data_IF_050129295806
#
_entry.id   IF_050129295806
#
_cell.length_a   1.000
_cell.length_b   1.000
_cell.length_c   1.000
_cell.angle_alpha   90.00
_cell.angle_beta   90.00
_cell.angle_gamma   90.00
#
_symmetry.space_group_name_H-M   'P 1'
#
loop_
_entity.id
_entity.type
_entity.pdbx_description
1 polymer ?
#
# COMPACT_ATOMS: atom_id res chain seq x y z
N UNK A 1 9.33 20.98 25.25
CA UNK A 1 7.46 21.62 25.34
C UNK A 1 7.17 20.82 23.72
N UNK A 2 5.83 20.16 23.92
CA UNK A 2 5.24 19.72 22.63
C UNK A 2 4.46 20.77 21.78
N UNK A 3 5.15 21.27 20.99
CA UNK A 3 4.40 22.42 20.34
C UNK A 3 2.87 22.10 19.41
N UNK A 4 2.09 22.06 20.09
CA UNK A 4 0.83 21.08 19.50
C UNK A 4 0.66 22.12 18.57
N UNK A 5 0.37 23.13 17.99
CA UNK A 5 0.36 23.96 16.71
C UNK A 5 1.53 23.70 15.86
N UNK A 6 2.85 23.18 16.20
CA UNK A 6 3.64 22.65 14.96
C UNK A 6 2.79 21.10 14.59
N UNK A 7 2.50 20.43 15.67
CA UNK A 7 2.22 18.44 15.47
C UNK A 7 1.03 18.80 14.33
N UNK A 8 0.05 20.15 14.41
CA UNK A 8 -1.14 19.94 13.38
C UNK A 8 -0.64 20.77 12.17
N UNK A 9 0.22 21.80 12.35
CA UNK A 9 0.36 22.49 10.97
C UNK A 9 1.32 21.28 10.26
N UNK A 10 2.15 20.18 10.92
CA UNK A 10 2.82 19.25 10.18
C UNK A 10 1.68 17.90 9.45
N UNK A 11 0.07 18.01 10.61
CA UNK A 11 0.06 16.82 10.16
C UNK A 11 -1.39 17.52 9.14
N UNK A 12 -1.27 18.91 8.82
CA UNK A 12 -1.76 19.84 7.59
C UNK A 12 -1.40 19.77 6.52
N UNK A 13 -0.02 19.64 6.88
CA UNK A 13 0.99 19.77 5.07
C UNK A 13 1.18 18.28 5.18
N UNK A 14 1.14 17.28 6.03
CA UNK A 14 1.29 15.78 5.25
C UNK A 14 -0.12 15.83 4.43
N UNK A 15 -1.32 16.45 5.63
CA UNK A 15 -2.55 15.99 4.54
C UNK A 15 -2.62 16.55 3.11
N UNK A 16 -2.38 18.33 2.82
CA UNK A 16 -2.31 18.65 2.01
C UNK A 16 -1.68 18.03 0.75
N UNK A 17 -0.33 17.38 0.97
CA UNK A 17 0.60 17.20 0.00
C UNK A 17 0.07 15.86 -0.45
N UNK A 18 -0.77 15.20 0.33
CA UNK A 18 -1.34 13.88 -0.21
C UNK A 18 -2.79 13.90 -0.28
N UNK A 19 -3.59 15.17 -0.68
CA UNK A 19 -4.79 15.93 -1.19
C UNK A 19 -4.76 15.36 -1.91
N UNK A 20 -4.16 15.90 -3.49
CA UNK A 20 -4.29 15.39 -4.81
C UNK A 20 -3.99 14.26 -4.75
N UNK A 21 -2.87 12.98 -5.01
CA UNK A 21 -2.75 11.45 -4.97
C UNK A 21 -4.17 10.98 -4.24
N UNK A 22 -4.84 11.32 -3.30
CA UNK A 22 -6.18 10.99 -2.47
C UNK A 22 -7.25 10.88 -3.32
N UNK A 23 -7.38 12.19 -3.86
CA UNK A 23 -8.57 12.59 -4.51
C UNK A 23 -8.78 11.62 -6.09
N UNK A 24 -7.50 11.82 -6.87
CA UNK A 24 -6.96 10.75 -7.91
C UNK A 24 -7.33 9.31 -7.41
N UNK A 25 -6.79 9.10 -6.53
CA UNK A 25 -7.16 7.67 -6.13
C UNK A 25 -8.52 7.30 -5.73
N UNK A 26 -9.18 8.09 -5.28
CA UNK A 26 -10.67 7.86 -4.82
C UNK A 26 -11.52 7.80 -5.99
N UNK A 27 -11.36 9.23 -7.02
CA UNK A 27 -11.32 8.67 -8.23
C UNK A 27 -11.78 7.99 -9.00
N UNK A 28 -10.44 7.32 -9.48
CA UNK A 28 -9.85 6.54 -10.31
C UNK A 28 -11.05 4.97 -9.34
N UNK A 29 -10.82 4.98 -8.08
CA UNK A 29 -11.59 3.69 -7.31
C UNK A 29 -12.91 3.53 -7.73
N UNK A 30 -14.04 5.12 -7.74
CA UNK A 30 -15.26 5.39 -8.21
C UNK A 30 -15.55 4.67 -9.84
N UNK A 31 -14.50 5.30 -10.93
CA UNK A 31 -14.32 4.80 -12.41
C UNK A 31 -14.16 3.75 -12.29
N UNK A 32 -13.45 2.90 -11.74
CA UNK A 32 -13.90 1.45 -11.97
C UNK A 32 -15.01 0.90 -11.27
N UNK A 33 -15.59 1.78 -10.37
CA UNK A 33 -16.92 0.93 -9.81
C UNK A 33 -18.02 1.41 -10.67
N UNK A 34 -17.91 2.60 -11.51
CA UNK A 34 -18.79 3.05 -12.30
C UNK A 34 -18.80 2.24 -13.75
N UNK A 35 -17.57 2.20 -14.42
CA UNK A 35 -17.21 2.08 -15.26
C UNK A 35 -16.97 0.67 -15.92
N UNK A 36 -16.36 -0.23 -15.51
CA UNK A 36 -15.84 -1.59 -15.13
C UNK A 36 -16.95 -2.27 -14.73
N UNK A 37 -17.34 -3.58 -15.66
CA UNK A 37 -18.38 -4.52 -15.49
C UNK A 37 -17.55 -5.39 -14.56
N UNK A 38 -18.64 -6.46 -13.90
CA UNK A 38 -18.53 -7.03 -13.15
C UNK A 38 -17.51 -8.52 -14.33
N UNK A 39 -18.49 -9.06 -15.22
CA UNK A 39 -18.07 -9.54 -16.23
C UNK A 39 -16.06 -9.53 -16.90
N UNK A 40 -15.83 -8.36 -17.44
CA UNK A 40 -15.21 -7.60 -17.63
C UNK A 40 -13.59 -7.98 -16.56
N UNK A 41 -13.85 -7.86 -15.60
CA UNK A 41 -13.10 -7.98 -14.50
C UNK A 41 -12.41 -9.09 -13.93
N UNK A 42 -13.89 -10.09 -13.70
CA UNK A 42 -13.43 -11.62 -13.59
C UNK A 42 -13.10 -11.84 -14.77
N UNK A 43 -12.95 -11.78 -16.06
CA UNK A 43 -12.29 -12.59 -17.20
C UNK A 43 -11.04 -11.80 -16.99
N UNK A 44 -10.71 -10.72 -16.69
CA UNK A 44 -9.30 -10.23 -17.05
C UNK A 44 -8.40 -10.07 -15.38
N UNK A 45 -8.45 -10.65 -14.24
CA UNK A 45 -8.20 -10.40 -12.67
C UNK A 45 -8.87 -11.11 -12.14
N UNK A 46 -10.36 -11.90 -12.71
CA UNK A 46 -10.60 -13.42 -11.62
C UNK A 46 -10.19 -14.28 -11.31
N UNK A 47 -8.88 -14.68 -11.78
CA UNK A 47 -8.03 -15.43 -11.20
C UNK A 47 -6.63 -14.84 -10.84
N UNK A 48 -6.20 -15.89 -10.22
CA UNK A 48 -4.40 -15.66 -9.41
C UNK A 48 -3.25 -16.09 -10.38
N UNK A 49 -3.51 -16.14 -11.06
CA UNK A 49 -2.78 -17.33 -12.66
C UNK A 49 -1.29 -15.89 -12.63
N UNK A 50 -0.67 -16.19 -13.60
CA UNK A 50 0.87 -15.54 -13.48
C UNK A 50 -0.17 -14.51 -14.68
N UNK A 51 -0.46 -14.96 -15.68
CA UNK A 51 -1.10 -13.65 -16.91
C UNK A 51 -1.90 -12.57 -16.12
N UNK A 52 -2.82 -13.05 -15.13
CA UNK A 52 -3.58 -12.11 -14.65
C UNK A 52 -2.81 -11.22 -13.02
N UNK A 53 -1.51 -11.22 -12.17
CA UNK A 53 -0.45 -11.03 -11.30
C UNK A 53 0.33 -10.21 -12.57
N UNK A 54 0.45 -10.54 -13.59
CA UNK A 54 1.40 -9.70 -14.94
C UNK A 54 0.33 -8.43 -15.57
N UNK A 55 -0.99 -8.83 -15.76
CA UNK A 55 -1.94 -7.69 -16.07
C UNK A 55 -1.83 -6.21 -14.73
N UNK A 56 -2.24 -7.39 -13.86
CA UNK A 56 -2.45 -6.30 -12.38
C UNK A 56 -1.07 -5.31 -12.22
N UNK A 57 0.20 -5.82 -12.33
CA UNK A 57 1.23 -4.99 -12.56
C UNK A 57 1.42 -3.86 -13.25
N UNK A 58 0.95 -4.69 -14.42
CA UNK A 58 1.23 -3.57 -15.17
C UNK A 58 0.41 -2.41 -15.61
N UNK A 59 -0.72 -2.91 -15.00
CA UNK A 59 -1.54 -1.74 -15.55
C UNK A 59 -1.87 -1.01 -14.66
N UNK A 60 -0.97 -0.97 -13.09
CA UNK A 60 -0.33 -0.31 -11.92
C UNK A 60 0.56 0.78 -12.15
N UNK A 61 1.83 0.05 -12.63
CA UNK A 61 2.78 1.00 -12.74
C UNK A 61 2.99 2.24 -13.70
N UNK A 62 1.95 2.20 -14.39
CA UNK A 62 1.72 3.62 -14.92
C UNK A 62 1.27 4.62 -14.11
N UNK A 63 0.33 4.30 -13.14
CA UNK A 63 -0.59 5.29 -12.46
C UNK A 63 -0.10 5.34 -10.64
N UNK A 64 0.90 6.33 -10.24
CA UNK A 64 1.15 6.82 -9.25
C UNK A 64 -0.18 7.03 -8.44
N UNK A 65 -0.12 6.18 -7.42
CA UNK A 65 -0.95 6.82 -6.59
C UNK A 65 -0.94 6.22 -4.59
N UNK A 66 -0.37 7.01 -3.84
CA UNK A 66 -0.48 7.20 -2.52
C UNK A 66 -1.04 5.46 -1.63
N UNK A 67 -0.52 4.92 -0.64
CA UNK A 67 -1.09 3.30 -0.28
C UNK A 67 -2.52 3.53 -0.23
N UNK A 68 -3.19 4.86 0.49
CA UNK A 68 -4.52 4.81 0.87
C UNK A 68 -5.33 4.25 -0.36
N UNK A 69 -4.86 5.17 -1.46
CA UNK A 69 -5.45 4.99 -2.94
C UNK A 69 -5.75 3.87 -3.35
N UNK A 70 -4.43 3.15 -3.33
CA UNK A 70 -3.93 1.88 -3.56
C UNK A 70 -4.86 1.16 -3.09
N UNK A 71 -5.29 1.04 -1.58
CA UNK A 71 -6.40 0.08 -0.62
C UNK A 71 -7.61 -0.17 -1.31
N UNK A 72 -8.36 1.60 -1.46
CA UNK A 72 -9.44 1.85 -1.94
C UNK A 72 -9.80 1.41 -3.23
N UNK A 73 -8.98 1.43 -3.71
CA UNK A 73 -8.98 0.94 -5.38
C UNK A 73 -8.84 -0.58 -5.37
N UNK A 74 -7.50 -1.46 -4.60
CA UNK A 74 -7.68 -3.06 -4.60
C UNK A 74 -9.17 -3.43 -3.85
N UNK A 75 -9.73 -2.63 -2.56
CA UNK A 75 -11.21 -3.02 -2.31
C UNK A 75 -12.25 -3.08 -3.12
N UNK A 76 -12.59 -2.18 -4.41
CA UNK A 76 -13.51 -1.58 -5.61
C UNK A 76 -12.68 -2.88 -6.44
N UNK A 77 -12.26 -3.23 -6.63
CA UNK A 77 -11.28 -4.85 -7.70
C UNK A 77 -11.80 -5.61 -7.22
N UNK A 78 -11.95 -6.14 -5.71
CA UNK A 78 -12.67 -6.94 -5.23
C UNK A 78 -13.49 -7.20 -5.06
N UNK A 79 -14.77 -6.05 -4.18
CA UNK A 79 -16.01 -6.32 -4.89
C UNK A 79 -16.86 -6.07 -6.10
N UNK A 80 -15.92 -5.99 -7.07
CA UNK A 80 -16.33 -6.06 -8.51
C UNK A 80 -15.92 -7.29 -9.21
N UNK A 81 -15.46 -8.42 -8.40
CA UNK A 81 -15.36 -9.74 -8.65
C UNK A 81 -13.90 -10.26 -8.85
N UNK A 82 -12.87 -9.35 -8.96
CA UNK A 82 -11.37 -9.80 -9.05
C UNK A 82 -10.97 -10.62 -7.81
N UNK A 83 -9.89 -11.73 -8.28
CA UNK A 83 -9.46 -12.61 -7.04
C UNK A 83 -8.77 -11.64 -6.12
N UNK A 84 -9.02 -12.20 -4.81
CA UNK A 84 -7.96 -11.23 -3.63
C UNK A 84 -6.48 -11.66 -3.61
N UNK A 85 -6.25 -12.23 -3.86
CA UNK A 85 -4.67 -12.07 -4.48
C UNK A 85 -4.20 -11.29 -5.66
N UNK A 86 -5.38 -11.15 -6.55
CA UNK A 86 -5.02 -10.25 -7.95
C UNK A 86 -5.09 -9.15 -7.07
N UNK A 87 -6.45 -8.40 -6.97
CA UNK A 87 -6.76 -7.22 -5.91
C UNK A 87 -5.29 -6.52 -5.03
N UNK A 88 -4.66 -7.46 -3.95
CA UNK A 88 -3.43 -7.25 -3.68
C UNK A 88 -2.38 -7.51 -4.21
N UNK A 89 -2.22 -7.81 -5.24
CA UNK A 89 -0.67 -7.99 -6.23
C UNK A 89 -0.91 -6.34 -6.71
N UNK A 90 -2.31 -5.85 -6.94
CA UNK A 90 -2.52 -4.46 -8.04
C UNK A 90 -2.15 -3.18 -6.81
N UNK A 91 -2.31 -3.77 -5.44
CA UNK A 91 -2.06 -2.66 -4.07
C UNK A 91 -0.80 -3.49 -4.20
N UNK A 92 0.19 -3.89 -3.77
CA UNK A 92 1.64 -4.11 -4.12
C UNK A 92 2.30 -3.64 -5.08
N UNK A 93 1.74 -3.69 -6.19
CA UNK A 93 2.40 -2.92 -7.33
C UNK A 93 2.40 -1.62 -7.56
N UNK A 94 1.41 -1.23 -6.57
CA UNK A 94 0.84 0.39 -6.98
C UNK A 94 2.21 1.29 -5.98
N UNK A 95 2.56 0.81 -5.06
CA UNK A 95 3.09 1.61 -3.88
C UNK A 95 4.62 0.92 -4.23
N UNK A 96 5.31 0.00 -4.93
CA UNK A 96 6.40 -0.39 -4.55
C UNK A 96 7.18 -1.04 -5.85
N UNK A 97 6.55 -1.04 -7.08
CA UNK A 97 7.08 -0.55 -8.08
C UNK A 97 6.43 1.00 -9.01
N UNK A 98 6.27 1.93 -8.33
CA UNK A 98 6.19 3.00 -8.95
C UNK A 98 7.23 3.90 -9.55
N UNK A 99 7.37 4.44 -10.65
CA UNK A 99 8.92 4.97 -11.20
C UNK A 99 8.84 6.23 -10.08
N UNK A 100 7.97 7.02 -10.05
CA UNK A 100 7.84 7.69 -8.50
C UNK A 100 8.93 8.07 -7.53
N UNK A 101 8.73 6.67 -7.09
CA UNK A 101 9.33 5.95 -5.77
C UNK A 101 10.70 5.42 -6.43
N UNK A 102 10.83 5.43 -7.33
CA UNK A 102 12.49 5.10 -7.93
C UNK A 102 13.37 6.13 -7.85
N UNK A 103 12.82 7.19 -8.56
CA UNK A 103 13.43 8.85 -9.11
C UNK A 103 13.87 9.42 -7.81
N UNK A 104 13.24 9.37 -6.87
CA UNK A 104 13.05 9.67 -4.98
C UNK A 104 14.22 8.78 -4.55
N UNK A 105 14.11 7.75 -4.48
CA UNK A 105 15.24 7.11 -4.39
C UNK A 105 16.78 7.12 -5.06
N UNK A 106 16.50 6.96 -5.90
CA UNK A 106 18.03 7.62 -6.98
C UNK A 106 18.45 9.02 -6.67
N UNK A 107 17.35 9.78 -6.12
CA UNK A 107 17.96 10.97 -5.69
C UNK A 107 18.73 11.00 -4.16
N UNK A 108 18.23 10.51 -3.59
CA UNK A 108 17.92 10.51 -2.21
C UNK A 108 18.99 9.69 -1.28
N UNK A 109 18.99 8.02 -2.27
CA UNK A 109 20.24 7.12 -1.56
C UNK A 109 20.69 6.51 -2.40
N UNK A 110 20.68 7.12 -4.16
CA UNK A 110 21.41 6.25 -5.47
C UNK A 110 20.65 5.30 -5.95
N UNK A 111 20.80 5.29 -6.99
CA UNK A 111 20.74 4.41 -8.01
C UNK A 111 20.51 2.51 -7.69
N UNK A 112 21.60 1.94 -6.85
CA UNK A 112 21.59 1.06 -5.88
C UNK A 112 20.16 0.74 -5.74
N UNK A 113 19.88 1.45 -4.93
CA UNK A 113 18.32 1.56 -4.00
C UNK A 113 17.13 1.45 -4.85
N UNK A 114 17.33 2.08 -6.07
CA UNK A 114 16.33 2.09 -7.11
C UNK A 114 15.86 0.79 -7.57
N UNK A 115 17.01 0.44 -7.72
CA UNK A 115 17.36 -0.94 -8.55
C UNK A 115 16.64 -2.12 -7.43
N UNK A 116 17.18 -2.08 -6.22
CA UNK A 116 16.95 -3.17 -5.34
C UNK A 116 15.13 -2.76 -5.23
N UNK A 117 14.25 -1.67 -5.14
CA UNK A 117 13.28 -1.45 -4.92
C UNK A 117 12.59 -2.31 -5.82
N UNK A 118 13.03 -1.85 -7.16
CA UNK A 118 12.22 -2.85 -8.07
C UNK A 118 12.58 -4.41 -8.40
N UNK A 119 13.47 -4.87 -7.81
CA UNK A 119 13.66 -5.96 -8.29
C UNK A 119 13.38 -6.85 -7.20
N UNK A 120 13.62 -6.23 -5.80
CA UNK A 120 12.84 -6.78 -4.38
C UNK A 120 11.12 -6.48 -4.34
N UNK A 121 10.68 -5.15 -5.02
CA UNK A 121 9.09 -5.73 -5.37
C UNK A 121 9.14 -6.34 -6.15
N UNK A 122 9.61 -7.00 -7.24
CA UNK A 122 9.03 -7.96 -8.07
C UNK A 122 8.94 -9.65 -7.47
N UNK A 123 9.91 -9.52 -6.75
CA UNK A 123 10.35 -11.19 -5.85
C UNK A 123 9.40 -10.93 -4.77
N UNK A 124 8.70 -9.72 -4.07
CA UNK A 124 7.79 -9.27 -3.46
C UNK A 124 5.99 -10.59 -3.81
N UNK A 125 6.28 -9.53 -5.41
CA UNK A 125 4.55 -9.92 -5.71
C UNK A 125 4.87 -11.29 -5.80
N UNK A 126 5.86 -12.37 -6.76
CA UNK A 126 6.37 -13.63 -6.58
C UNK A 126 5.79 -14.30 -5.43
N UNK A 127 6.44 -14.17 -4.39
CA UNK A 127 6.30 -14.86 -2.74
C UNK A 127 5.08 -14.01 -2.55
N UNK A 128 4.18 -13.15 -2.28
CA UNK A 128 2.83 -12.57 -2.18
C UNK A 128 1.92 -13.94 -3.06
N UNK A 129 2.15 -13.79 -3.92
CA UNK A 129 1.16 -14.63 -4.65
C UNK A 129 1.08 -16.22 -4.83
N UNK A 130 2.31 -17.03 -4.00
CA UNK A 130 2.30 -18.27 -4.11
C UNK A 130 2.12 -18.43 -2.31
N UNK A 131 2.31 -17.45 -1.66
CA UNK A 131 2.02 -17.75 -0.01
C UNK A 131 0.38 -17.19 -0.07
N UNK A 132 0.32 -16.52 -0.27
CA UNK A 132 -1.37 -15.75 -0.30
C UNK A 132 -2.31 -16.96 -0.78
N UNK A 133 -1.67 -17.88 -2.39
CA UNK A 133 -2.47 -18.50 -2.57
C UNK A 133 -2.83 -19.97 -1.81
N UNK A 134 -1.92 -19.86 -1.29
CA UNK A 134 -1.48 -21.15 -0.15
C UNK A 134 -2.22 -20.75 1.04
N UNK A 135 -2.41 -19.52 2.21
CA UNK A 135 -2.78 -19.06 2.89
C UNK A 135 -3.70 -18.31 3.33
N UNK A 136 -4.50 -17.57 2.39
CA UNK A 136 -5.82 -16.93 2.31
C UNK A 136 -6.97 -17.79 1.12
N UNK A 137 -7.03 -19.02 1.28
CA UNK A 137 -7.83 -19.69 0.33
C UNK A 137 -8.86 -20.15 1.95
N UNK A 138 -10.28 -20.27 1.40
CA UNK A 138 -11.16 -20.87 2.20
C UNK A 138 -12.40 -19.24 2.35
N UNK A 139 -13.17 -19.85 3.60
CA UNK A 139 -14.22 -19.10 3.67
C UNK A 139 -14.04 -17.78 4.26
N UNK A 140 -12.83 -17.42 4.92
CA UNK A 140 -12.96 -15.62 5.30
C UNK A 140 -12.80 -14.70 3.98
N UNK A 141 -12.29 -15.34 3.07
CA UNK A 141 -11.91 -14.45 2.05
C UNK A 141 -13.66 -14.51 1.25
N UNK A 142 -14.08 -15.35 1.11
CA UNK A 142 -16.12 -15.35 1.03
C UNK A 142 -16.67 -14.37 1.82
N UNK A 143 -16.80 -14.57 3.07
CA UNK A 143 -16.77 -13.86 4.18
C UNK A 143 -16.65 -12.27 3.92
N UNK A 144 -15.37 -11.71 3.76
CA UNK A 144 -14.85 -10.60 3.60
C UNK A 144 -15.40 -10.18 2.32
N UNK A 145 -16.22 -10.76 1.18
CA UNK A 145 -16.94 -10.50 -0.03
C UNK A 145 -17.82 -10.10 0.50
N UNK A 146 -18.71 -11.21 1.08
CA UNK A 146 -19.96 -10.89 1.81
C UNK A 146 -20.52 -10.01 2.65
N UNK A 147 -19.32 -9.59 3.67
CA UNK A 147 -19.12 -8.57 4.53
C UNK A 147 -18.99 -7.25 3.57
N UNK A 148 -18.37 -7.14 2.57
CA UNK A 148 -18.19 -5.80 2.25
C UNK A 148 -19.22 -6.01 0.51
N UNK A 149 -20.15 -6.66 0.14
CA UNK A 149 -21.20 -6.66 -0.24
C UNK A 149 -22.69 -6.65 0.31
N UNK A 150 -22.55 -7.03 2.10
CA UNK A 150 -23.51 -7.26 2.84
C UNK A 150 -23.83 -5.83 4.01
N UNK A 151 -22.79 -5.62 4.04
CA UNK A 151 -22.70 -4.12 5.11
C UNK A 151 -23.01 -2.83 4.17
N UNK A 152 -23.21 -3.52 2.82
CA UNK A 152 -23.84 -2.51 1.22
C UNK A 152 -25.48 -2.93 1.94
N UNK A 153 -25.91 -3.89 2.56
CA UNK A 153 -28.09 -4.37 2.74
C UNK A 153 -28.15 -3.89 4.27
N UNK A 154 -27.89 -3.20 4.49
CA UNK A 154 -28.23 -2.83 6.17
C UNK A 154 -28.42 -1.25 6.41
N UNK A 155 -27.80 -0.67 5.30
CA UNK A 155 -27.80 0.79 5.05
C UNK A 155 -28.33 0.97 3.22
N UNK A 156 -29.84 0.57 3.51
CA UNK A 156 -30.54 1.22 2.17
C UNK A 156 -30.74 2.61 2.11
N UNK A 157 -29.88 3.23 2.57
CA UNK A 157 -30.13 5.28 2.69
C UNK A 157 -28.76 5.29 2.13
N UNK A 158 -27.94 4.89 1.80
CA UNK A 158 -26.62 5.70 1.39
C UNK A 158 -26.35 5.08 0.36
N UNK A 159 -26.46 4.72 -0.29
CA UNK A 159 -26.07 4.12 -1.99
C UNK A 159 -26.98 4.70 -2.70
N UNK A 160 -26.94 5.35 -4.17
CA UNK A 160 -28.09 5.82 -5.00
C UNK A 160 -27.92 4.00 -5.60
N UNK A 161 -29.43 3.65 -5.91
CA UNK A 161 -29.43 2.61 -6.63
C UNK A 161 -28.32 2.45 -7.83
N UNK A 162 -27.90 0.96 -7.52
CA UNK A 162 -27.56 0.82 -8.39
C UNK A 162 -28.00 0.56 -10.11
N UNK A 163 -27.61 1.13 -11.46
CA UNK A 163 -28.74 1.00 -12.42
C UNK A 163 -27.96 0.13 -12.92
N UNK A 164 -28.74 -1.05 -13.08
CA UNK A 164 -28.58 -2.46 -13.14
C UNK A 164 -28.93 -2.06 -14.79
N UNK A 165 -29.49 -1.27 -14.94
CA UNK A 165 -29.86 -0.91 -16.72
C UNK A 165 -28.34 -0.16 -17.33
N UNK A 166 -27.95 0.61 -16.44
CA UNK A 166 -26.45 1.15 -17.26
C UNK A 166 -25.10 0.20 -17.33
N UNK A 167 -25.50 -0.95 -15.98
CA UNK A 167 -24.64 -2.32 -15.95
C UNK A 167 -24.11 -3.57 -17.20
N UNK A 168 -25.55 -3.51 -17.77
CA UNK A 168 -25.43 -3.76 -19.21
C UNK A 168 -25.22 -3.17 -20.26
N UNK A 169 -24.87 -2.09 -20.08
CA UNK A 169 -24.30 -1.51 -21.71
C UNK A 169 -23.22 -1.20 -21.56
N UNK A 170 -22.52 -1.44 -23.21
CA UNK A 170 -21.16 -1.43 -23.40
C UNK A 170 -20.07 0.01 -22.79
N UNK A 171 -19.20 -0.47 -22.97
CA UNK A 171 -17.85 0.64 -21.73
C UNK A 171 -17.89 1.82 -22.46
N UNK A 172 -17.85 2.36 -23.59
CA UNK A 172 -18.48 3.43 -24.56
C UNK A 172 -19.67 4.21 -24.53
N UNK A 173 -20.29 3.69 -24.07
CA UNK A 173 -21.81 4.21 -23.80
C UNK A 173 -22.00 5.13 -22.45
N UNK A 174 -21.07 4.17 -21.33
CA UNK A 174 -21.27 4.57 -19.65
C UNK A 174 -20.26 5.60 -20.06
N UNK A 175 -18.83 5.89 -20.30
CA UNK A 175 -17.88 6.65 -20.75
C UNK A 175 -18.94 8.00 -21.18
N UNK A 176 -19.44 8.01 -21.58
CA UNK A 176 -20.49 9.31 -22.36
C UNK A 176 -21.76 9.58 -21.91
N UNK A 177 -22.39 9.11 -20.61
CA UNK A 177 -22.94 9.26 -20.02
C UNK A 177 -22.96 10.12 -18.90
N UNK A 178 -24.09 11.01 -18.92
CA UNK A 178 -24.14 11.60 -17.61
C UNK A 178 -24.64 10.78 -16.40
N UNK A 179 -25.32 9.65 -16.18
CA UNK A 179 -25.63 9.12 -15.23
C UNK A 179 -23.98 7.91 -14.42
N UNK A 180 -23.15 7.75 -15.85
CA UNK A 180 -22.05 6.80 -15.28
C UNK A 180 -20.97 7.94 -14.39
N UNK A 181 -20.92 9.02 -14.72
CA UNK A 181 -20.33 10.12 -14.24
C UNK A 181 -20.56 10.50 -12.34
N UNK A 182 -21.95 10.24 -12.61
CA UNK A 182 -22.90 10.59 -11.30
C UNK A 182 -22.34 9.37 -10.72
N UNK A 183 -22.66 8.23 -11.06
CA UNK A 183 -22.33 7.11 -10.46
C UNK A 183 -20.91 6.89 -9.69
N UNK A 184 -19.74 7.28 -10.54
CA UNK A 184 -18.23 7.32 -10.49
C UNK A 184 -18.40 8.42 -9.62
N UNK A 185 -18.50 9.63 -8.89
CA UNK A 185 -18.99 10.48 -8.05
C UNK A 185 -19.50 9.89 -6.95
N UNK A 186 -20.27 9.61 -6.63
CA UNK A 186 -21.39 8.80 -5.86
C UNK A 186 -20.54 7.83 -5.24
N UNK A 187 -19.85 7.10 -5.95
CA UNK A 187 -19.10 5.93 -5.30
C UNK A 187 -18.08 6.22 -4.65
N UNK A 188 -17.59 7.49 -5.15
CA UNK A 188 -15.81 8.36 -4.70
C UNK A 188 -16.41 8.64 -3.45
N UNK A 189 -17.32 9.25 -3.03
CA UNK A 189 -17.74 10.43 -2.14
C UNK A 189 -18.43 9.04 -1.02
N UNK A 190 -18.77 7.99 -1.27
CA UNK A 190 -19.12 7.14 -0.62
C UNK A 190 -17.94 6.14 0.00
N UNK A 191 -16.57 6.19 -0.34
CA UNK A 191 -15.22 5.51 -0.25
C UNK A 191 -14.56 6.68 0.64
N UNK A 192 -14.77 8.00 0.25
CA UNK A 192 -14.24 9.12 0.98
C UNK A 192 -15.01 9.05 2.36
N UNK A 193 -16.33 9.17 2.62
CA UNK A 193 -16.83 9.28 3.75
C UNK A 193 -16.78 8.54 4.88
N UNK A 194 -16.89 7.08 4.34
CA UNK A 194 -16.71 5.93 4.81
C UNK A 194 -15.08 5.99 5.48
N UNK A 195 -14.29 6.50 4.65
CA UNK A 195 -12.70 6.72 5.49
C UNK A 195 -12.20 8.04 5.98
N UNK A 196 -12.74 9.17 5.89
CA UNK A 196 -12.77 10.09 6.70
C UNK A 196 -12.35 10.27 7.74
N UNK A 197 -12.56 9.33 8.49
CA UNK A 197 -12.04 9.31 10.34
C UNK A 197 -10.82 8.57 10.29
N UNK A 198 -10.55 7.58 9.86
CA UNK A 198 -9.04 6.78 9.83
C UNK A 198 -8.45 7.71 9.63
N UNK A 199 -8.32 8.23 8.42
CA UNK A 199 -7.72 9.20 7.69
C UNK A 199 -7.13 10.68 8.50
N UNK A 200 -8.21 11.20 8.76
CA UNK A 200 -8.31 11.75 9.58
C UNK A 200 -7.44 11.57 10.93
N UNK A 201 -7.88 10.94 11.56
CA UNK A 201 -6.52 10.05 13.01
C UNK A 201 -5.68 9.68 12.69
N UNK A 202 -5.49 9.06 11.32
CA UNK A 202 -3.85 8.66 11.01
C UNK A 202 -2.93 10.06 10.58
N UNK A 203 -3.62 11.03 10.08
CA UNK A 203 -2.73 12.50 9.97
C UNK A 203 -2.57 13.30 11.05
N UNK A 204 -3.37 12.97 11.89
CA UNK A 204 -3.48 13.53 13.02
C UNK A 204 -2.01 12.89 14.11
N UNK A 205 -2.21 11.74 14.29
CA UNK A 205 -1.09 11.13 14.62
C UNK A 205 0.26 10.90 14.33
N UNK A 206 0.39 10.84 12.97
CA UNK A 206 1.41 11.37 12.05
C UNK A 206 1.88 12.17 12.51
N UNK A 207 1.33 13.54 12.43
CA UNK A 207 1.84 14.88 12.49
C UNK A 207 2.45 14.85 13.87
N UNK A 208 1.72 14.55 15.05
CA UNK A 208 2.28 14.52 16.34
C UNK A 208 3.74 13.51 16.54
N UNK A 209 3.46 12.26 16.01
CA UNK A 209 4.65 11.52 16.30
C UNK A 209 6.09 12.24 15.21
N UNK A 210 5.72 12.89 14.66
CA UNK A 210 6.86 13.11 13.37
C UNK A 210 7.56 14.58 13.95
N UNK A 211 6.54 15.27 15.08
CA UNK A 211 7.20 16.28 15.71
C UNK A 211 7.73 16.11 16.86
N UNK A 212 7.17 14.61 18.05
CA UNK A 212 7.52 14.10 18.90
C UNK A 212 8.81 13.58 19.04
N UNK A 213 8.97 12.69 18.37
CA UNK A 213 9.80 11.38 18.14
C UNK A 213 10.86 11.76 17.24
N UNK A 214 12.33 12.17 17.88
CA UNK A 214 13.29 12.93 17.31
C UNK A 214 13.71 10.92 16.44
N UNK A 215 14.74 11.18 15.30
CA UNK A 215 15.71 10.80 14.09
C UNK A 215 16.11 9.39 14.93
N UNK A 216 16.98 9.93 15.80
CA UNK A 216 17.69 9.39 16.54
C UNK A 216 16.95 8.28 17.74
N UNK A 217 15.84 8.49 18.07
CA UNK A 217 14.83 7.34 18.66
C UNK A 217 14.95 6.43 17.76
N UNK A 218 14.60 5.89 16.45
CA UNK A 218 14.56 5.26 15.36
C UNK A 218 16.17 4.91 15.47
N UNK A 219 16.97 5.15 15.48
CA UNK A 219 17.98 4.48 14.82
C UNK A 219 18.45 3.71 16.72
N UNK A 220 18.30 4.12 17.77
CA UNK A 220 18.32 3.60 19.03
C UNK A 220 17.99 1.91 19.12
N UNK A 221 16.80 1.51 17.88
CA UNK A 221 15.79 0.67 18.04
C UNK A 221 16.35 -0.37 17.02
N UNK A 222 17.25 -0.15 16.60
CA UNK A 222 18.09 -1.09 15.91
C UNK A 222 19.60 -1.67 16.79
N UNK A 223 19.57 -3.22 16.36
CA UNK A 223 20.40 -3.71 17.13
C UNK A 223 21.96 -3.76 16.26
N UNK A 224 23.22 -2.74 16.53
CA UNK A 224 24.08 -2.74 15.42
C UNK A 224 25.62 -4.20 15.90
N UNK A 225 25.92 -4.51 15.07
CA UNK A 225 27.06 -5.48 15.45
C UNK A 225 27.00 -6.50 15.80
N UNK A 226 26.52 -7.76 14.37
CA UNK A 226 26.65 -9.47 14.79
C UNK A 226 26.02 -9.65 13.01
N UNK A 227 27.30 -9.15 11.92
CA UNK A 227 27.09 -9.70 10.54
C UNK A 227 25.39 -9.94 9.98
N UNK A 228 25.78 -11.61 10.05
CA UNK A 228 23.96 -12.25 9.15
C UNK A 228 23.31 -11.76 9.88
N UNK A 229 23.08 -12.21 11.65
CA UNK A 229 22.18 -12.39 12.25
C UNK A 229 21.50 -10.94 12.37
N UNK A 230 21.92 -9.59 12.56
CA UNK A 230 22.27 -8.61 12.53
C UNK A 230 20.91 -8.28 11.02
N UNK A 231 21.51 -8.96 10.22
CA UNK A 231 20.49 -8.65 9.13
C UNK A 231 18.97 -9.11 9.14
N UNK A 232 19.02 -10.86 9.12
CA UNK A 232 17.91 -10.99 9.66
C UNK A 232 17.10 -10.25 10.94
N UNK A 233 17.71 -9.71 11.71
CA UNK A 233 16.67 -8.96 12.43
C UNK A 233 16.72 -8.14 12.70
N UNK A 234 17.19 -7.09 11.52
CA UNK A 234 16.69 -5.79 11.43
C UNK A 234 15.66 -5.89 10.08
N UNK A 235 16.08 -6.99 9.16
CA UNK A 235 14.62 -6.96 8.22
C UNK A 235 13.42 -7.70 8.97
N UNK A 236 13.10 -8.50 9.99
CA UNK A 236 12.16 -8.39 10.96
C UNK A 236 11.59 -7.28 11.93
N UNK A 237 12.61 -6.03 11.73
CA UNK A 237 11.92 -4.76 12.73
C UNK A 237 11.80 -3.78 11.69
N UNK A 238 12.45 -3.51 10.49
CA UNK A 238 11.87 -2.57 9.59
C UNK A 238 10.01 -2.84 9.64
N UNK A 239 9.48 -3.71 9.16
CA UNK A 239 8.44 -3.56 8.89
C UNK A 239 7.61 -3.11 9.82
N UNK A 240 8.06 -3.83 11.15
CA UNK A 240 7.60 -3.39 12.75
C UNK A 240 7.37 -1.79 13.01
N UNK A 241 8.55 -0.72 12.92
CA UNK A 241 9.28 0.54 12.52
C UNK A 241 7.80 1.38 11.19
N UNK A 242 7.89 0.57 10.45
CA UNK A 242 6.72 0.98 9.27
C UNK A 242 5.57 1.09 9.93
N UNK A 243 5.10 0.13 10.44
CA UNK A 243 3.59 0.18 11.50
C UNK A 243 3.73 1.21 12.63
N UNK A 244 4.54 1.46 13.27
CA UNK A 244 4.66 2.69 14.36
C UNK A 244 4.75 4.03 13.89
N UNK A 245 5.88 4.22 13.00
CA UNK A 245 6.10 5.59 12.34
C UNK A 245 5.30 6.16 11.40
N UNK A 246 4.27 5.63 10.98
CA UNK A 246 3.06 6.42 9.97
C UNK A 246 3.07 7.32 8.86
N UNK A 247 4.36 6.65 8.71
CA UNK A 247 4.64 7.01 6.77
C UNK A 247 4.07 6.53 5.94
N UNK A 248 4.20 7.22 4.66
CA UNK A 248 3.30 6.95 3.45
C UNK A 248 4.69 6.74 2.43
N UNK A 249 4.11 5.65 1.71
CA UNK A 249 5.46 5.12 0.73
C UNK A 249 6.49 6.34 0.60
N UNK A 250 5.76 7.96 0.23
CA UNK A 250 7.17 8.75 -0.35
C UNK A 250 7.41 8.89 0.80
N UNK A 251 7.02 9.43 1.99
CA UNK A 251 7.87 9.93 3.06
C UNK A 251 8.71 8.45 3.83
N UNK A 252 8.40 7.30 4.03
CA UNK A 252 9.63 6.52 3.92
C UNK A 252 10.86 6.63 3.24
N UNK A 253 11.08 7.12 2.46
CA UNK A 253 12.09 7.07 1.97
C UNK A 253 12.91 8.63 2.76
N UNK A 254 13.17 9.98 3.31
CA UNK A 254 13.61 10.23 3.97
C UNK A 254 13.95 9.35 5.38
N UNK A 255 13.52 9.07 5.54
CA UNK A 255 13.26 8.46 7.01
C UNK A 255 14.36 6.88 6.67
N UNK A 256 13.73 6.02 5.37
CA UNK A 256 14.70 4.88 4.94
C UNK A 256 16.27 5.59 4.80
N UNK A 257 16.35 6.90 4.39
CA UNK A 257 18.11 7.07 4.37
C UNK A 257 18.55 7.80 5.25
N UNK A 258 17.72 8.39 6.47
CA UNK A 258 18.38 8.68 7.95
C UNK A 258 18.55 7.47 8.74
N UNK A 259 17.71 6.20 8.32
CA UNK A 259 18.29 4.61 9.10
C UNK A 259 19.37 4.21 8.31
N UNK A 260 19.59 4.25 6.60
CA UNK A 260 20.64 3.76 6.24
C UNK A 260 21.96 4.29 6.87
N UNK A 261 22.05 6.05 6.84
CA UNK A 261 22.73 6.89 7.56
C UNK A 261 23.20 6.03 8.95
N UNK A 262 22.14 5.70 9.42
CA UNK A 262 22.28 5.43 10.95
C UNK A 262 22.92 3.96 11.07
N UNK A 263 23.21 3.39 10.30
CA UNK A 263 24.14 2.17 10.13
C UNK A 263 23.39 0.54 9.79
N UNK A 264 21.98 0.65 9.83
CA UNK A 264 21.31 -0.42 9.23
C UNK A 264 21.52 -1.33 8.22
N UNK A 265 21.35 -2.52 8.20
CA UNK A 265 21.47 -3.53 6.80
C UNK A 265 21.12 -3.10 5.51
N UNK A 266 21.32 -3.25 4.62
CA UNK A 266 20.52 -2.89 3.17
C UNK A 266 19.16 -3.64 3.71
N UNK A 267 18.86 -4.92 3.47
CA UNK A 267 17.62 -5.46 3.37
C UNK A 267 17.31 -5.06 4.38
N UNK A 268 17.25 -4.77 5.85
CA UNK A 268 16.31 -3.84 6.68
C UNK A 268 15.95 -2.57 6.36
N UNK A 269 16.50 -1.58 5.50
CA UNK A 269 16.06 -0.61 4.95
C UNK A 269 15.54 -1.17 3.83
N UNK A 270 15.79 -1.38 2.59
CA UNK A 270 14.71 -2.57 1.68
C UNK A 270 13.14 -3.15 2.34
N UNK A 271 13.24 -3.56 3.23
CA UNK A 271 12.29 -3.87 4.61
C UNK A 271 11.18 -3.27 4.43
N UNK A 272 11.82 -2.25 5.21
CA UNK A 272 11.38 -1.01 5.99
C UNK A 272 10.35 0.03 5.07
N UNK A 273 10.94 0.07 3.55
CA UNK A 273 10.09 0.74 2.60
C UNK A 273 9.55 0.19 1.82
N UNK A 274 9.51 -0.89 1.76
CA UNK A 274 8.50 -2.01 1.07
C UNK A 274 7.41 -2.07 2.52
N UNK A 275 7.11 -1.74 3.76
CA UNK A 275 6.12 -2.05 4.47
C UNK A 275 5.52 -0.83 5.24
N UNK A 276 5.40 -0.02 4.01
CA UNK A 276 4.43 1.31 4.03
C UNK A 276 2.88 0.35 3.93
N UNK A 277 2.65 -0.61 3.59
CA UNK A 277 1.40 -1.35 2.96
C UNK A 277 0.88 -1.90 4.72
N UNK A 278 1.79 -2.23 5.83
CA UNK A 278 1.50 -1.83 6.87
C UNK A 278 1.09 -1.15 7.91
N UNK A 279 1.29 0.12 7.66
CA UNK A 279 1.60 1.29 8.87
C UNK A 279 0.06 1.04 9.20
N UNK A 280 -0.45 1.22 10.60
CA UNK A 280 -1.20 1.15 11.60
C UNK A 280 -2.72 1.63 10.59
N UNK A 281 -2.37 3.16 10.31
CA UNK A 281 -4.06 3.48 9.64
C UNK A 281 -4.35 2.76 8.71
N UNK A 282 -3.56 2.51 7.30
CA UNK A 282 -3.45 1.32 6.36
C UNK A 282 -4.37 -0.01 7.63
N UNK A 283 -3.82 -0.94 8.42
CA UNK A 283 -4.52 -2.06 9.25
C UNK A 283 -5.31 -1.61 9.52
N UNK A 284 -6.05 -0.49 10.02
CA UNK A 284 -7.03 0.27 10.46
C UNK A 284 -8.42 0.30 9.56
N UNK A 285 -7.84 0.79 8.28
CA UNK A 285 -8.65 0.37 7.23
C UNK A 285 -9.04 -0.70 7.10
N UNK A 286 -7.75 -1.84 6.97
CA UNK A 286 -7.71 -2.98 6.90
C UNK A 286 -9.17 -4.00 7.66
N UNK A 287 -8.85 -3.55 8.61
CA UNK A 287 -10.00 -4.13 9.26
C UNK A 287 -11.09 -3.59 9.43
N UNK A 288 -11.63 -2.31 8.97
CA UNK A 288 -12.94 -1.77 8.35
C UNK A 288 -13.49 -2.80 7.61
N UNK A 289 -12.86 -3.34 6.29
CA UNK A 289 -13.32 -3.67 5.48
C UNK A 289 -13.15 -5.10 5.72
N UNK A 290 -12.07 -5.89 6.05
CA UNK A 290 -12.19 -7.32 5.97
C UNK A 290 -12.50 -7.70 7.29
N UNK A 291 -12.83 -6.84 8.15
CA UNK A 291 -12.43 -7.68 9.41
C UNK A 291 -11.35 -8.14 10.13
N UNK A 292 -11.60 -7.98 10.89
CA UNK A 292 -10.00 -8.10 12.41
C UNK A 292 -9.26 -9.35 11.97
N UNK A 293 -10.02 -10.71 11.64
CA UNK A 293 -9.04 -11.79 11.40
C UNK A 293 -8.60 -11.98 9.68
N UNK A 294 -9.07 -11.62 9.26
CA UNK A 294 -8.59 -11.25 7.83
C UNK A 294 -7.54 -10.53 7.98
N UNK A 295 -7.83 -9.07 8.46
CA UNK A 295 -6.95 -8.02 9.04
C UNK A 295 -5.37 -8.65 9.46
N UNK A 296 -5.29 -9.31 10.69
CA UNK A 296 -4.20 -9.82 10.88
C UNK A 296 -3.84 -10.94 10.41
N UNK A 297 -4.56 -11.58 9.69
CA UNK A 297 -3.97 -13.01 8.76
C UNK A 297 -2.80 -12.03 7.57
N UNK A 298 -3.66 -10.61 7.01
CA UNK A 298 -2.93 -9.87 6.51
C UNK A 298 -1.38 -9.18 6.27
N UNK A 299 -1.33 -8.76 7.75
CA UNK A 299 -0.44 -8.21 8.44
C UNK A 299 0.43 -9.33 8.19
N UNK A 300 0.42 -10.43 8.85
CA UNK A 300 1.23 -11.56 9.38
C UNK A 300 1.78 -12.00 8.22
N UNK A 301 1.06 -12.21 6.72
CA UNK A 301 1.40 -12.39 5.89
C UNK A 301 2.64 -11.25 4.64
N UNK A 302 1.91 -10.21 5.14
CA UNK A 302 2.78 -8.96 4.80
C UNK A 302 3.93 -8.82 5.08
N UNK A 303 3.80 -8.98 6.76
CA UNK A 303 4.98 -8.85 7.54
C UNK A 303 6.01 -9.78 6.81
N UNK A 304 5.58 -10.93 7.04
CA UNK A 304 6.69 -12.17 5.98
C UNK A 304 7.22 -11.99 4.80
N UNK A 305 6.22 -11.76 3.98
CA UNK A 305 6.65 -11.36 2.35
C UNK A 305 7.45 -10.51 2.37
N UNK A 306 7.40 -8.97 3.07
CA UNK A 306 8.32 -7.65 2.81
C UNK A 306 9.96 -8.17 3.53
N UNK A 307 9.63 -8.87 4.35
CA UNK A 307 11.01 -9.60 6.02
C UNK A 307 11.72 -9.85 4.67
N UNK A 308 11.19 -11.59 4.29
CA UNK A 308 11.72 -12.18 2.86
C UNK A 308 12.27 -11.71 1.66
N UNK A 309 11.41 -10.79 1.24
CA UNK A 309 11.53 -10.22 0.03
C UNK A 309 12.88 -8.99 0.70
N UNK A 310 13.09 -8.18 1.58
CA UNK A 310 14.28 -7.76 1.88
C UNK A 310 15.53 -8.61 2.01
N UNK A 311 15.34 -9.68 2.82
CA UNK A 311 16.24 -10.54 2.68
C UNK A 311 17.08 -10.97 1.41
N UNK A 312 16.34 -11.23 1.03
CA UNK A 312 16.70 -12.35 -0.42
C UNK A 312 17.33 -10.76 -1.43
N UNK A 313 16.85 -9.34 -1.70
CA UNK A 313 17.37 -8.71 -2.14
C UNK A 313 18.42 -8.38 -1.60
N UNK A 314 18.86 -8.25 -0.34
CA UNK A 314 20.47 -7.78 -0.04
C UNK A 314 20.97 -9.31 -0.46
N UNK A 315 20.56 -10.22 -0.23
CA UNK A 315 21.37 -11.66 -0.86
C UNK A 315 22.11 -11.36 -2.21
N UNK A 316 20.93 -11.09 -2.85
CA UNK A 316 21.39 -10.73 -4.28
C UNK A 316 22.11 -10.05 -4.83
N UNK A 317 22.09 -8.61 -4.13
CA UNK A 317 23.04 -7.61 -4.08
C UNK A 317 24.29 -7.72 -3.31
N UNK A 318 24.73 -8.54 -2.59
CA UNK A 318 25.57 -8.80 -1.96
C UNK A 318 26.23 -9.89 -2.54
N UNK A 319 25.64 -10.94 -3.33
CA UNK A 319 26.35 -11.52 -4.36
C UNK A 319 26.69 -11.04 -5.71
N UNK A 320 26.05 -9.86 -6.11
CA UNK A 320 26.77 -8.95 -7.51
C UNK A 320 27.74 -8.32 -6.66
N UNK A 321 27.94 -7.45 -5.60
CA UNK A 321 28.93 -6.83 -5.07
C UNK A 321 27.93 -5.01 -5.58
N UNK A 322 27.00 -5.17 -5.54
CA UNK A 322 26.07 -4.34 -5.89
C UNK A 322 25.54 -3.20 -4.78
N UNK A 323 26.33 -3.94 -3.74
CA UNK A 323 25.42 -3.23 -1.96
C UNK A 323 26.50 -1.52 -2.06
N UNK A 324 25.93 -0.98 -1.67
CA UNK A 324 26.62 0.68 -1.50
C UNK A 324 27.31 0.49 -0.94
N UNK A 325 28.51 0.81 -1.05
CA UNK A 325 29.92 1.31 0.31
C UNK A 325 30.09 2.54 0.27
N UNK A 326 29.46 3.54 -0.20
CA UNK A 326 29.48 5.33 0.52
C UNK A 326 27.81 5.24 1.03
N UNK A 327 28.14 5.86 2.42
CA UNK A 327 27.60 5.87 3.17
C UNK A 327 27.48 7.41 3.41
N UNK A 328 26.57 8.44 3.09
CA UNK A 328 26.41 9.91 3.29
C UNK A 328 27.44 10.44 4.85
N UNK A 329 28.45 11.28 4.39
CA UNK A 329 29.11 11.68 5.50
C UNK A 329 28.05 12.54 6.66
N UNK A 330 28.39 12.71 7.53
CA UNK A 330 28.13 13.37 8.69
C UNK A 330 28.69 14.85 8.12
N UNK A 331 27.87 16.27 8.01
CA UNK A 331 27.84 17.33 7.75
C UNK A 331 26.95 17.95 8.39
#
# INVERSE_FOLDING_TARGET
MVDFGRSLREAFFMFWETLWPLVLGFGLSGAVQAFVSREAMQKRLGNHRPAAVVRASAYRMVSSSCSYAATAMSKSLFVKGADFVAANVFMFASTNLVIELGVVLVVLMGWQFAVSEFIGGAIMIALFTVLAGLYLRGRLVVQARERLTGVDGHDHMDRPPENTALQHQPWGRRLRSRGGWADSATYTMADLTMLRKELAIGYMVAGFLATVVPIHFWNAIFLHGHGFWTSVENVIVGPFIAIISFVCSVGNVPLAAALWKGGISFGGVISFIFADLVALPLLLIYRRYYGTRLMLRMLGLFWLVMSVAGLITEGIFRATGLVPTTRPTRS
#
